data_IF_456611426123
#
_entry.id   IF_456611426123
#
_cell.length_a   1.000
_cell.length_b   1.000
_cell.length_c   1.000
_cell.angle_alpha   90.00
_cell.angle_beta   90.00
_cell.angle_gamma   90.00
#
_symmetry.space_group_name_H-M   'P 1'
#
loop_
_entity.id
_entity.type
_entity.pdbx_description
1 polymer ?
#
# COMPACT_ATOMS: atom_id res chain seq x y z
N UNK A 1 -22.31 6.01 10.22
CA UNK A 1 -22.11 7.47 11.11
C UNK A 1 -20.78 8.14 11.43
N UNK A 2 -19.80 7.15 11.72
CA UNK A 2 -18.11 7.77 12.33
C UNK A 2 -17.67 8.55 10.86
N UNK A 3 -17.55 8.07 9.64
CA UNK A 3 -17.38 9.10 8.45
C UNK A 3 -18.26 9.78 7.82
N UNK A 4 -19.74 10.21 8.47
CA UNK A 4 -20.47 10.84 8.06
C UNK A 4 -19.99 12.29 9.10
N UNK A 5 -20.08 12.21 10.29
CA UNK A 5 -19.62 12.99 11.32
C UNK A 5 -18.06 13.39 11.22
N UNK A 6 -17.01 12.72 10.66
CA UNK A 6 -15.73 13.25 10.48
C UNK A 6 -15.69 14.18 9.07
N UNK A 7 -16.56 13.42 8.21
CA UNK A 7 -16.39 14.04 6.73
C UNK A 7 -17.42 15.28 6.71
N UNK A 8 -18.58 15.45 7.78
CA UNK A 8 -19.53 16.45 7.52
C UNK A 8 -20.32 16.64 6.33
N UNK A 9 -20.45 15.43 5.84
CA UNK A 9 -21.42 14.86 4.94
C UNK A 9 -23.22 14.26 5.62
N UNK A 10 -23.82 14.21 4.48
CA UNK A 10 -25.16 13.45 4.63
C UNK A 10 -24.92 11.97 4.60
N UNK A 11 -25.76 11.03 5.31
CA UNK A 11 -25.15 9.71 5.55
C UNK A 11 -25.20 8.87 3.63
N UNK A 12 -26.13 10.02 2.93
CA UNK A 12 -25.90 8.71 1.47
C UNK A 12 -24.70 8.80 1.61
N UNK A 13 -23.89 10.27 1.59
CA UNK A 13 -22.58 10.50 0.90
C UNK A 13 -21.22 9.55 1.25
N UNK A 14 -21.65 8.65 1.88
CA UNK A 14 -20.45 8.31 2.83
C UNK A 14 -19.85 7.34 1.87
N UNK A 15 -20.81 6.85 1.08
CA UNK A 15 -20.37 6.26 0.24
C UNK A 15 -19.39 6.45 -0.80
N UNK A 16 -19.17 7.59 -1.08
CA UNK A 16 -18.66 8.33 -2.21
C UNK A 16 -17.58 9.01 -1.31
N UNK A 17 -16.02 8.65 -1.47
CA UNK A 17 -15.11 9.50 -0.73
C UNK A 17 -14.75 10.71 -0.84
N UNK A 18 -14.63 11.01 -2.21
CA UNK A 18 -15.01 12.50 -2.41
C UNK A 18 -15.76 13.13 -1.45
N UNK A 19 -16.96 12.88 -1.24
CA UNK A 19 -18.01 14.16 -0.61
C UNK A 19 -17.31 13.94 0.83
N UNK A 20 -16.96 12.67 1.35
CA UNK A 20 -16.74 12.50 2.91
C UNK A 20 -14.72 13.31 2.95
N UNK A 21 -14.25 13.06 2.26
CA UNK A 21 -12.98 14.25 2.27
C UNK A 21 -13.17 15.36 1.60
N UNK A 22 -13.85 16.10 0.73
CA UNK A 22 -14.20 17.39 0.57
C UNK A 22 -14.52 17.81 1.52
N UNK A 23 -15.26 17.56 1.89
CA UNK A 23 -16.29 18.36 3.29
C UNK A 23 -15.46 18.00 4.83
N UNK A 24 -14.37 17.15 4.98
CA UNK A 24 -13.47 17.41 6.15
C UNK A 24 -12.04 18.22 5.53
N UNK A 25 -12.03 18.40 4.50
CA UNK A 25 -11.08 19.51 3.81
C UNK A 25 -11.47 20.74 4.04
N UNK A 26 -12.98 21.53 3.74
CA UNK A 26 -13.36 22.15 3.58
C UNK A 26 -14.06 22.92 5.05
N UNK A 27 -14.13 22.02 6.24
CA UNK A 27 -14.04 22.32 7.84
C UNK A 27 -12.59 22.55 8.15
N UNK A 28 -11.69 21.78 8.34
CA UNK A 28 -10.73 22.04 8.31
C UNK A 28 -10.03 23.83 7.60
N UNK A 29 -9.99 24.01 6.07
CA UNK A 29 -10.10 24.75 5.96
C UNK A 29 -10.51 26.85 6.66
N UNK A 30 -12.09 25.88 6.91
CA UNK A 30 -12.72 27.12 7.93
C UNK A 30 -11.99 27.20 8.67
N UNK A 31 -11.79 26.69 9.44
CA UNK A 31 -11.02 26.85 10.82
C UNK A 31 -9.93 27.63 10.93
N UNK A 32 -8.83 27.67 9.78
CA UNK A 32 -7.83 28.07 9.46
C UNK A 32 -7.62 29.37 8.81
N UNK A 33 -9.74 30.13 9.09
CA UNK A 33 -9.37 30.92 7.95
C UNK A 33 -8.76 31.10 6.50
N UNK A 34 -8.70 30.13 5.84
CA UNK A 34 -8.44 29.40 4.38
C UNK A 34 -9.51 29.24 3.61
N UNK A 35 -9.62 30.25 2.62
CA UNK A 35 -10.86 29.89 1.31
C UNK A 35 -10.19 29.13 0.57
N UNK A 36 -11.57 28.36 0.20
CA UNK A 36 -11.28 26.95 -0.70
C UNK A 36 -11.14 27.33 -2.48
N UNK A 37 -10.58 26.91 -3.40
CA UNK A 37 -10.78 26.95 -4.54
C UNK A 37 -11.94 26.65 -5.13
N UNK A 38 -12.79 27.19 -6.31
CA UNK A 38 -13.81 26.80 -6.93
C UNK A 38 -13.90 25.32 -6.88
N UNK A 39 -14.99 24.50 -6.94
CA UNK A 39 -14.78 22.88 -7.75
C UNK A 39 -14.38 23.42 -9.50
N UNK A 40 -13.65 22.39 -9.78
CA UNK A 40 -13.67 22.41 -11.19
C UNK A 40 -15.07 22.32 -11.60
N UNK A 41 -15.26 22.85 -12.93
CA UNK A 41 -16.45 22.70 -14.01
C UNK A 41 -16.36 21.60 -14.74
N UNK A 42 -16.93 20.46 -14.59
CA UNK A 42 -17.31 19.07 -15.28
C UNK A 42 -16.61 19.73 -16.95
N UNK A 43 -15.45 19.73 -17.40
CA UNK A 43 -15.30 19.88 -19.04
C UNK A 43 -16.14 18.55 -19.93
N UNK A 44 -16.94 18.36 -20.24
CA UNK A 44 -17.40 17.54 -21.25
C UNK A 44 -16.20 16.76 -22.36
N UNK A 45 -15.26 16.91 -22.29
CA UNK A 45 -14.41 15.92 -22.96
C UNK A 45 -13.63 15.64 -22.08
N UNK A 46 -13.53 14.18 -22.66
CA UNK A 46 -12.54 12.99 -22.53
C UNK A 46 -11.64 13.27 -21.89
N UNK A 47 -11.19 13.60 -20.26
CA UNK A 47 -10.06 13.71 -20.00
C UNK A 47 -9.83 12.13 -19.50
N UNK A 48 -10.02 11.31 -19.96
CA UNK A 48 -9.23 10.31 -20.26
C UNK A 48 -7.60 10.45 -19.54
N UNK A 49 -7.21 10.90 -18.35
CA UNK A 49 -6.25 11.01 -17.33
C UNK A 49 -6.10 9.95 -16.37
N UNK A 50 -5.55 8.84 -17.15
CA UNK A 50 -5.32 7.37 -16.49
C UNK A 50 -3.85 7.86 -16.41
N UNK A 51 -3.65 7.86 -14.92
CA UNK A 51 -1.90 7.76 -14.67
C UNK A 51 -1.22 6.77 -14.21
N UNK A 52 -0.17 6.38 -14.28
CA UNK A 52 0.39 5.27 -13.19
C UNK A 52 0.24 5.07 -11.98
N UNK A 53 -0.36 3.88 -11.83
CA UNK A 53 -0.92 3.42 -10.75
C UNK A 53 0.43 2.97 -9.71
N UNK A 54 0.15 2.19 -8.72
CA UNK A 54 0.97 1.43 -7.93
C UNK A 54 1.84 0.06 -8.51
N UNK A 55 3.12 0.21 -8.04
CA UNK A 55 4.23 -0.74 -8.95
C UNK A 55 3.91 -2.24 -8.06
N UNK A 56 3.44 -3.56 -8.91
CA UNK A 56 3.13 -4.71 -8.84
C UNK A 56 4.57 -5.43 -9.65
N UNK A 57 5.01 -6.07 -8.69
CA UNK A 57 6.59 -7.45 -9.51
C UNK A 57 5.62 -8.22 -9.70
N UNK A 58 6.10 -8.82 -10.80
CA UNK A 58 5.92 -10.47 -11.33
C UNK A 58 6.33 -11.14 -10.30
N UNK A 59 5.72 -11.93 -9.35
CA UNK A 59 6.27 -12.68 -8.43
C UNK A 59 7.26 -14.07 -9.12
N UNK A 60 8.40 -14.58 -7.81
CA UNK A 60 8.81 -15.39 -8.26
C UNK A 60 7.96 -16.22 -8.04
N UNK A 61 7.64 -17.70 -9.33
CA UNK A 61 5.93 -18.85 -8.52
C UNK A 61 6.78 -19.10 -8.34
N UNK A 62 5.49 -19.98 -7.40
CA UNK A 62 5.51 -21.55 -6.46
C UNK A 62 5.90 -21.32 -4.98
N UNK A 63 5.41 -22.34 -4.57
CA UNK A 63 5.96 -22.17 -2.97
C UNK A 63 7.06 -21.72 -2.29
N UNK A 64 6.79 -21.28 -1.47
CA UNK A 64 8.30 -20.50 -0.96
C UNK A 64 8.27 -20.81 0.74
N UNK A 65 8.95 -21.18 1.54
CA UNK A 65 8.67 -21.70 2.70
C UNK A 65 9.45 -20.17 3.77
N UNK A 66 8.72 -19.86 4.48
CA UNK A 66 9.40 -18.82 5.82
C UNK A 66 9.49 -18.02 5.15
N UNK A 67 8.43 -17.36 4.43
CA UNK A 67 8.10 -15.62 3.91
C UNK A 67 8.02 -15.03 5.26
N UNK A 68 8.76 -14.06 5.11
CA UNK A 68 8.06 -12.71 5.83
C UNK A 68 7.81 -11.41 4.94
N UNK A 69 7.38 -10.61 5.67
CA UNK A 69 6.93 -9.51 4.52
C UNK A 69 7.65 -8.06 5.40
N UNK A 70 7.71 -7.05 5.17
CA UNK A 70 7.95 -5.45 5.25
C UNK A 70 7.12 -4.73 3.98
N UNK A 71 6.15 -3.94 5.13
CA UNK A 71 5.34 -3.32 4.84
C UNK A 71 5.62 -1.91 4.57
N UNK A 72 5.62 -1.19 4.01
CA UNK A 72 6.11 0.61 3.94
C UNK A 72 4.93 1.02 4.86
N UNK A 73 4.73 1.64 6.01
CA UNK A 73 3.74 2.10 7.13
C UNK A 73 3.15 3.73 6.09
N UNK A 74 1.71 3.10 5.72
CA UNK A 74 1.14 4.42 4.78
C UNK A 74 1.63 4.90 3.93
N UNK A 75 2.14 4.16 2.71
CA UNK A 75 3.42 4.77 2.14
C UNK A 75 2.22 6.27 1.05
N UNK A 76 1.56 6.56 0.72
CA UNK A 76 1.01 6.71 -0.21
C UNK A 76 0.82 8.54 0.99
N UNK A 77 0.43 8.12 2.10
CA UNK A 77 -0.03 9.07 2.90
C UNK A 77 1.96 10.14 3.05
N UNK A 78 2.73 8.99 3.85
CA UNK A 78 4.21 9.15 3.49
C UNK A 78 4.62 9.99 2.69
N UNK A 79 4.31 9.33 1.66
CA UNK A 79 5.02 10.20 0.31
C UNK A 79 4.38 11.59 0.43
N UNK A 80 3.36 11.75 0.09
CA UNK A 80 2.31 13.27 0.30
C UNK A 80 2.87 14.03 1.57
N UNK A 81 3.42 13.77 2.80
CA UNK A 81 3.29 14.44 4.03
C UNK A 81 5.40 14.99 4.17
N UNK A 82 5.47 13.50 3.26
CA UNK A 82 7.36 13.71 3.34
C UNK A 82 7.89 15.24 2.24
N UNK A 83 6.55 14.98 0.85
CA UNK A 83 7.35 15.90 0.08
C UNK A 83 6.94 17.18 0.10
N UNK A 84 6.20 17.05 0.43
CA UNK A 84 4.67 18.36 0.92
C UNK A 84 3.87 18.93 -0.59
N UNK A 85 3.09 17.56 -0.54
CA UNK A 85 2.26 17.09 -1.88
C UNK A 85 1.06 18.04 -1.54
N UNK A 86 0.88 19.36 -2.27
CA UNK A 86 -0.22 19.65 -2.15
C UNK A 86 -0.50 20.78 -3.04
N UNK A 87 -1.76 21.21 -3.99
CA UNK A 87 -1.89 22.56 -4.99
C UNK A 87 -1.15 23.39 -5.10
N UNK A 88 -1.66 24.09 -3.92
CA UNK A 88 -0.68 25.94 -3.01
C UNK A 88 0.86 25.43 -3.23
N UNK A 89 1.62 23.79 -2.98
CA UNK A 89 3.11 24.09 -2.61
C UNK A 89 3.27 23.56 -3.62
N UNK A 90 2.70 23.44 -4.73
CA UNK A 90 3.32 23.37 -6.43
C UNK A 90 4.16 24.23 -7.08
N UNK A 91 5.22 24.40 -7.32
CA UNK A 91 6.09 25.30 -7.95
C UNK A 91 5.96 24.82 -9.06
N UNK A 92 6.33 24.03 -10.20
CA UNK A 92 6.31 23.80 -11.56
C UNK A 92 7.30 21.89 -11.67
N UNK A 93 7.41 21.34 -12.37
CA UNK A 93 7.70 20.39 -12.95
C UNK A 93 8.85 20.46 -13.87
N UNK A 94 10.40 19.67 -13.66
CA UNK A 94 11.33 19.33 -13.90
C UNK A 94 11.18 18.28 -15.71
N UNK A 95 11.05 18.93 -16.75
CA UNK A 95 10.87 18.29 -17.72
C UNK A 95 12.00 16.84 -18.20
N UNK A 96 11.16 15.75 -18.40
CA UNK A 96 12.38 14.82 -18.10
C UNK A 96 13.34 14.11 -17.01
N UNK A 97 12.68 14.44 -16.25
CA UNK A 97 13.39 14.57 -14.54
C UNK A 97 13.24 12.64 -14.65
N UNK A 98 14.41 12.50 -14.00
CA UNK A 98 15.07 10.65 -13.65
C UNK A 98 16.02 11.15 -12.22
N UNK A 99 15.40 10.48 -11.27
CA UNK A 99 16.38 10.78 -10.17
C UNK A 99 17.87 9.98 -10.24
N UNK A 100 17.27 8.64 -10.32
CA UNK A 100 18.29 7.70 -11.15
C UNK A 100 19.67 7.83 -11.73
N UNK A 101 18.95 8.53 -13.01
CA UNK A 101 19.85 8.97 -14.06
C UNK A 101 20.79 9.90 -13.53
N UNK A 102 19.83 11.03 -13.04
CA UNK A 102 20.32 12.13 -12.30
C UNK A 102 21.64 12.06 -11.39
N UNK A 103 21.28 11.01 -9.97
CA UNK A 103 22.79 10.38 -9.49
C UNK A 103 23.82 9.70 -9.73
N UNK A 104 23.45 8.97 -11.19
CA UNK A 104 24.36 8.35 -11.68
C UNK A 104 25.74 9.77 -13.10
N UNK A 105 24.72 11.04 -12.94
CA UNK A 105 25.39 12.00 -14.34
C UNK A 105 25.35 11.75 -15.50
N UNK A 106 24.17 10.40 -15.54
CA UNK A 106 23.85 9.75 -16.83
C UNK A 106 22.20 10.83 -17.82
N UNK A 107 22.73 12.17 -17.72
CA UNK A 107 21.89 12.88 -17.74
C UNK A 107 22.16 14.20 -18.84
N UNK A 108 20.68 15.26 -18.94
CA UNK A 108 21.29 15.90 -19.82
C UNK A 108 22.20 17.27 -19.27
N UNK A 109 22.64 18.00 -20.32
CA UNK A 109 23.62 19.15 -19.41
C UNK A 109 22.58 20.55 -18.80
N UNK A 110 20.93 20.43 -19.33
CA UNK A 110 20.31 21.45 -18.48
C UNK A 110 18.95 20.82 -18.76
N UNK A 111 18.18 21.64 -17.47
CA UNK A 111 17.08 21.32 -17.00
C UNK A 111 15.79 22.11 -17.04
N UNK A 112 14.52 21.97 -17.93
CA UNK A 112 13.74 23.02 -18.18
C UNK A 112 12.78 23.10 -16.93
N UNK A 113 11.89 23.51 -16.18
CA UNK A 113 11.00 24.04 -15.11
C UNK A 113 9.67 24.86 -15.89
N UNK A 114 8.95 23.88 -15.93
CA UNK A 114 7.50 24.41 -15.92
C UNK A 114 6.74 24.40 -15.44
N UNK A 115 5.78 24.98 -15.59
CA UNK A 115 4.30 25.35 -14.57
C UNK A 115 3.51 26.08 -16.06
N UNK A 116 2.08 25.01 -16.23
CA UNK A 116 1.37 25.07 -16.57
C UNK A 116 1.19 25.08 -18.39
N UNK A 117 2.33 24.42 -18.85
CA UNK A 117 3.24 24.46 -19.71
C UNK A 117 3.50 26.06 -20.23
N UNK A 118 4.04 26.84 -19.18
CA UNK A 118 4.60 27.83 -19.61
C UNK A 118 6.73 27.53 -18.62
N UNK A 119 7.33 27.33 -19.53
CA UNK A 119 8.76 27.23 -19.28
C UNK A 119 9.13 28.99 -18.22
N UNK A 120 9.50 28.17 -16.58
CA UNK A 120 9.68 29.30 -15.62
C UNK A 120 11.39 29.44 -15.85
N UNK A 121 11.99 28.24 -16.36
CA UNK A 121 13.22 28.58 -16.73
C UNK A 121 14.29 27.39 -16.84
N UNK A 122 15.64 27.74 -17.42
CA UNK A 122 16.62 26.65 -17.77
C UNK A 122 17.58 26.59 -17.06
N UNK A 123 18.19 25.62 -15.93
CA UNK A 123 19.27 25.68 -15.14
C UNK A 123 20.08 24.28 -15.40
N UNK A 124 21.67 24.64 -15.26
CA UNK A 124 22.39 23.53 -15.55
C UNK A 124 21.99 22.61 -14.16
N UNK A 125 22.89 21.86 -13.58
CA UNK A 125 22.76 20.42 -12.48
C UNK A 125 23.33 21.69 -11.19
N UNK A 126 24.31 22.60 -11.82
CA UNK A 126 24.67 23.24 -10.60
C UNK A 126 23.74 23.98 -9.72
N UNK A 127 23.69 24.91 -10.91
CA UNK A 127 22.26 26.20 -10.89
C UNK A 127 20.89 25.13 -10.07
N UNK A 128 20.31 24.04 -10.72
CA UNK A 128 19.32 23.36 -10.20
C UNK A 128 19.77 22.66 -8.28
N UNK A 129 20.70 22.31 -8.74
CA UNK A 129 20.95 21.78 -7.15
C UNK A 129 21.38 23.51 -6.08
N UNK A 130 21.51 24.16 -6.88
CA UNK A 130 21.57 25.74 -5.88
C UNK A 130 20.38 26.15 -5.66
N UNK A 131 19.23 25.93 -6.68
CA UNK A 131 18.17 26.43 -6.67
C UNK A 131 17.61 25.89 -5.76
N UNK A 132 17.06 24.39 -5.68
CA UNK A 132 16.51 23.21 -5.13
C UNK A 132 16.58 23.82 -3.59
N UNK A 133 18.45 23.80 -2.92
CA UNK A 133 18.72 23.70 -1.48
C UNK A 133 18.59 25.05 -1.16
N UNK A 134 18.43 26.39 -2.05
CA UNK A 134 18.32 27.34 -1.33
C UNK A 134 16.81 28.40 -1.19
N UNK A 135 15.89 27.69 -1.82
CA UNK A 135 14.58 27.15 -2.05
C UNK A 135 13.48 26.79 -0.96
N UNK A 136 14.28 25.41 -0.39
CA UNK A 136 13.80 24.90 0.45
C UNK A 136 13.07 24.04 -0.34
N UNK A 137 12.81 23.45 -1.84
CA UNK A 137 12.28 22.83 -2.75
C UNK A 137 12.28 21.44 -2.72
N UNK A 138 11.49 20.41 -2.06
CA UNK A 138 11.18 19.03 -2.35
C UNK A 138 10.94 18.41 -3.88
N UNK A 139 11.38 17.79 -4.42
CA UNK A 139 11.43 16.94 -6.30
C UNK A 139 10.72 15.28 -5.74
N UNK A 140 9.18 15.79 -6.24
CA UNK A 140 9.04 13.89 -6.34
C UNK A 140 9.15 13.41 -7.60
N UNK A 141 9.36 12.17 -7.44
CA UNK A 141 10.54 10.92 -8.38
C UNK A 141 9.81 11.56 -10.22
N UNK A 142 8.60 11.98 -10.00
CA UNK A 142 8.39 12.28 -11.35
C UNK A 142 8.68 13.83 -11.50
N UNK A 143 9.22 14.54 -11.24
CA UNK A 143 9.84 15.52 -11.46
C UNK A 143 8.65 17.17 -10.92
N UNK A 144 7.97 16.74 -10.09
CA UNK A 144 7.34 17.75 -9.47
C UNK A 144 7.57 18.61 -8.38
N UNK A 145 7.82 19.59 -8.33
CA UNK A 145 8.44 20.19 -7.00
C UNK A 145 7.06 21.03 -6.30
N UNK A 146 8.07 21.06 -5.39
CA UNK A 146 6.95 21.46 -3.82
C UNK A 146 7.82 22.19 -3.00
N UNK A 147 7.18 23.22 -2.77
CA UNK A 147 7.81 23.82 -1.21
C UNK A 147 7.97 23.49 -0.22
N UNK A 148 9.04 23.41 0.71
CA UNK A 148 8.64 22.71 1.96
C UNK A 148 9.20 23.74 3.39
N UNK A 149 8.81 24.89 3.08
CA UNK A 149 9.45 26.01 4.25
C UNK A 149 8.11 25.97 4.65
N UNK A 150 7.20 25.41 4.18
CA UNK A 150 5.92 25.13 4.96
C UNK A 150 4.71 24.43 4.68
N UNK A 151 3.96 23.99 5.68
CA UNK A 151 3.20 22.65 5.64
C UNK A 151 1.78 22.83 4.60
N UNK A 152 1.57 22.27 3.62
CA UNK A 152 0.85 22.49 2.81
C UNK A 152 -0.90 22.01 3.40
N UNK A 153 -1.94 22.24 2.73
CA UNK A 153 -2.82 21.90 3.40
C UNK A 153 -3.12 20.48 3.49
N UNK A 154 -2.95 19.74 2.19
CA UNK A 154 -3.21 18.15 2.43
C UNK A 154 -2.38 17.45 3.15
N UNK A 155 -1.07 17.93 3.42
CA UNK A 155 0.30 17.22 4.22
C UNK A 155 -0.16 17.48 5.51
N UNK A 156 -0.58 18.53 5.90
CA UNK A 156 -1.02 19.54 7.42
C UNK A 156 -2.58 18.61 7.75
N UNK A 157 -3.20 18.57 6.89
CA UNK A 157 -4.82 17.60 7.27
C UNK A 157 -4.09 16.10 7.43
N UNK A 158 -3.52 15.54 7.06
CA UNK A 158 -2.63 13.63 6.91
C UNK A 158 -2.01 13.78 8.23
N UNK A 159 -1.21 14.96 8.77
CA UNK A 159 -0.39 14.66 9.62
C UNK A 159 -1.47 14.51 10.38
N UNK A 160 -2.39 15.34 11.04
CA UNK A 160 -3.47 15.51 11.81
C UNK A 160 -4.11 14.48 12.02
N UNK A 161 -4.35 13.27 11.06
CA UNK A 161 -5.43 12.62 10.97
C UNK A 161 -4.32 11.40 11.39
N UNK A 162 -3.54 11.47 10.74
CA UNK A 162 -1.92 10.54 11.65
C UNK A 162 -1.98 10.55 12.97
N UNK A 163 -1.76 11.54 13.26
CA UNK A 163 -1.54 11.66 14.89
C UNK A 163 -2.91 11.60 15.88
N UNK A 164 -3.81 11.48 15.50
CA UNK A 164 -4.70 11.22 15.91
C UNK A 164 -5.11 9.66 16.00
N UNK A 165 -5.00 9.52 15.02
CA UNK A 165 -5.06 7.65 14.79
C UNK A 165 -3.79 6.94 15.95
N UNK A 166 -2.77 7.64 15.80
CA UNK A 166 -1.63 6.70 16.34
C UNK A 166 -2.38 7.25 18.12
N UNK A 167 -2.70 8.26 18.61
CA UNK A 167 -3.73 8.71 20.20
C UNK A 167 -4.36 7.80 20.06
N UNK A 168 -5.64 7.23 19.22
CA UNK A 168 -6.17 5.97 19.54
C UNK A 168 -6.01 4.83 19.41
N UNK A 169 -5.13 4.73 18.85
CA UNK A 169 -4.30 2.94 18.98
C UNK A 169 -3.61 3.31 20.29
N UNK A 170 -3.34 3.92 21.29
CA UNK A 170 -2.59 3.87 22.08
C UNK A 170 -4.30 3.95 23.31
N UNK A 171 -4.34 4.58 23.59
CA UNK A 171 -5.96 4.67 24.02
C UNK A 171 -6.69 3.30 23.82
N UNK A 172 -6.83 2.84 22.78
CA UNK A 172 -7.82 1.63 22.77
C UNK A 172 -7.21 0.10 23.34
N UNK A 173 -5.41 0.28 23.14
CA UNK A 173 -4.74 -0.96 23.81
C UNK A 173 -4.73 -0.54 25.41
N UNK A 174 -4.77 0.62 25.77
CA UNK A 174 -4.42 0.75 27.44
C UNK A 174 -6.00 1.07 27.93
N UNK A 175 -6.88 1.01 27.26
CA UNK A 175 -8.33 0.77 27.83
C UNK A 175 -8.76 -0.84 28.08
N UNK A 176 -8.01 -1.84 26.49
CA UNK A 176 -7.62 -3.21 26.65
C UNK A 176 -7.44 -3.84 27.87
N UNK A 177 -5.67 -3.27 28.18
CA UNK A 177 -4.77 -3.12 29.14
C UNK A 177 -6.08 -3.27 30.56
N UNK A 178 -6.51 -2.67 30.92
CA UNK A 178 -7.35 -2.05 31.60
C UNK A 178 -8.79 -2.57 32.38
N UNK A 179 -8.85 -3.69 31.15
CA UNK A 179 -10.32 -4.06 31.11
C UNK A 179 -11.31 -3.65 31.00
N UNK A 180 -11.46 -2.34 30.20
CA UNK A 180 -12.95 -1.86 29.78
C UNK A 180 -12.41 -2.04 28.35
N UNK A 181 -13.76 -2.82 28.08
CA UNK A 181 -14.00 -3.36 26.52
C UNK A 181 -14.23 -2.33 25.77
N UNK A 182 -15.38 -1.44 26.20
CA UNK A 182 -16.43 -0.39 25.88
C UNK A 182 -15.37 0.62 25.21
N UNK A 183 -14.47 1.24 25.92
CA UNK A 183 -14.06 1.82 25.71
C UNK A 183 -12.91 1.84 24.77
N UNK A 184 -12.32 0.59 24.79
CA UNK A 184 -11.66 0.31 23.85
C UNK A 184 -11.92 0.06 22.72
N UNK A 185 -13.35 -0.36 22.52
CA UNK A 185 -13.97 -0.80 21.17
C UNK A 185 -14.30 0.61 20.49
N UNK A 186 -14.39 1.37 21.27
CA UNK A 186 -14.57 3.26 20.91
C UNK A 186 -13.58 3.57 20.66
N UNK A 187 -12.27 3.75 20.75
CA UNK A 187 -10.99 4.18 20.16
C UNK A 187 -10.84 3.10 19.34
N UNK A 188 -10.78 1.74 19.08
CA UNK A 188 -10.53 1.32 17.99
C UNK A 188 -11.43 1.52 16.65
N UNK A 189 -12.60 1.76 16.61
CA UNK A 189 -13.41 2.37 15.85
C UNK A 189 -12.86 3.74 15.02
N UNK A 190 -12.46 4.56 16.20
CA UNK A 190 -12.54 5.74 16.14
C UNK A 190 -10.41 5.71 15.54
N UNK A 191 -10.09 4.94 15.63
CA UNK A 191 -8.77 4.95 15.03
C UNK A 191 -8.81 3.95 13.84
N UNK A 192 -9.70 3.83 13.51
CA UNK A 192 -10.05 2.32 12.09
C UNK A 192 -10.45 3.54 11.05
N UNK A 193 -11.51 4.91 11.78
CA UNK A 193 -12.11 5.59 10.50
C UNK A 193 -10.70 6.99 9.79
N UNK A 194 -9.76 7.00 11.18
CA UNK A 194 -8.53 7.69 10.63
C UNK A 194 -8.11 7.26 9.41
N UNK A 195 -8.32 6.13 9.73
CA UNK A 195 -7.36 4.79 8.65
C UNK A 195 -8.10 5.09 7.26
N UNK A 196 -9.16 5.08 7.15
CA UNK A 196 -10.00 5.20 6.10
C UNK A 196 -9.78 6.08 5.52
N UNK A 197 -10.00 8.04 5.72
CA UNK A 197 -9.72 8.88 5.43
C UNK A 197 -7.97 8.87 4.80
N UNK A 198 -7.33 8.74 6.10
CA UNK A 198 -5.82 8.69 5.20
C UNK A 198 -5.68 7.92 4.13
N UNK A 199 -5.78 6.36 3.68
CA UNK A 199 -6.05 5.91 3.02
C UNK A 199 -6.80 5.96 1.56
N UNK A 200 -8.03 7.00 1.75
CA UNK A 200 -8.51 7.43 0.70
C UNK A 200 -7.91 8.88 0.08
N UNK A 201 -7.74 9.12 0.81
CA UNK A 201 -7.57 10.87 0.39
C UNK A 201 -6.48 10.90 -1.02
N UNK A 202 -5.55 10.16 -1.17
CA UNK A 202 -4.88 9.53 -2.04
C UNK A 202 -5.49 9.64 -3.66
N UNK A 203 -6.26 8.46 -3.51
CA UNK A 203 -7.22 8.19 -4.18
C UNK A 203 -8.46 9.33 -5.13
N UNK A 204 -8.54 9.93 -4.42
CA UNK A 204 -9.56 11.16 -4.81
C UNK A 204 -8.71 12.44 -5.82
N UNK A 205 -7.64 12.39 -5.21
CA UNK A 205 -6.23 13.45 -5.63
C UNK A 205 -6.48 13.41 -7.74
N UNK A 206 -6.58 12.33 -8.34
CA UNK A 206 -6.93 12.19 -9.48
C UNK A 206 -8.03 12.13 -9.88
N UNK A 207 -8.90 12.29 -9.04
CA UNK A 207 -10.42 11.98 -9.77
C UNK A 207 -10.49 13.61 -10.14
N UNK A 208 -10.95 13.71 -11.39
CA UNK A 208 -11.38 15.37 -12.12
C UNK A 208 -12.66 15.79 -11.20
N UNK A 209 -13.66 14.81 -10.72
CA UNK A 209 -14.95 16.05 -10.04
C UNK A 209 -14.40 16.08 -8.49
N UNK A 210 -13.29 15.99 -7.91
CA UNK A 210 -12.92 16.48 -7.06
C UNK A 210 -12.10 17.78 -6.66
N UNK A 211 -12.76 18.52 -5.40
CA UNK A 211 -12.21 20.25 -5.59
C UNK A 211 -10.74 20.23 -5.48
N UNK A 212 -9.74 19.43 -5.37
CA UNK A 212 -8.54 19.49 -5.21
C UNK A 212 -7.98 18.67 -6.23
N UNK A 213 -8.19 18.10 -7.09
CA UNK A 213 -7.90 17.44 -8.37
C UNK A 213 -6.50 18.01 -9.13
N UNK A 214 -5.90 17.59 -8.93
CA UNK A 214 -4.49 17.57 -9.75
C UNK A 214 -3.32 17.11 -10.08
N UNK A 215 -3.60 16.57 -11.12
CA UNK A 215 -3.10 15.24 -12.23
C UNK A 215 -1.55 15.12 -11.53
N UNK A 216 -0.80 16.32 -11.50
CA UNK A 216 0.77 15.93 -11.31
C UNK A 216 0.71 15.45 -9.52
N UNK A 217 0.14 16.27 -9.16
CA UNK A 217 0.10 15.35 -7.83
C UNK A 217 -0.63 14.05 -7.48
N UNK A 218 -1.14 13.86 -8.04
CA UNK A 218 -1.75 12.26 -8.13
C UNK A 218 -0.28 11.20 -8.33
N UNK A 219 0.06 11.96 -9.67
CA UNK A 219 1.27 11.08 -10.22
C UNK A 219 2.27 10.60 -9.31
N UNK A 220 2.54 12.04 -8.76
CA UNK A 220 3.81 12.51 -7.85
C UNK A 220 3.95 11.67 -6.27
N UNK A 221 2.53 11.50 -6.23
CA UNK A 221 2.15 10.00 -5.12
C UNK A 221 2.83 8.83 -5.55
N UNK A 222 1.93 8.62 -6.49
CA UNK A 222 2.45 7.04 -7.33
C UNK A 222 3.82 6.99 -7.46
N UNK A 223 4.79 8.03 -7.80
CA UNK A 223 5.81 7.98 -8.65
C UNK A 223 6.99 7.37 -7.80
N UNK A 224 6.73 8.88 -6.54
CA UNK A 224 8.00 8.60 -5.67
C UNK A 224 7.29 7.17 -4.84
N UNK A 225 6.01 6.59 -4.76
CA UNK A 225 6.07 5.38 -3.78
C UNK A 225 6.48 4.19 -4.98
N UNK A 226 6.37 3.91 -5.94
CA UNK A 226 7.26 3.61 -6.92
C UNK A 226 8.37 3.24 -6.52
N UNK A 227 8.86 4.73 -6.94
CA UNK A 227 10.31 4.89 -6.69
C UNK A 227 11.00 4.32 -5.08
N UNK A 228 10.17 4.79 -4.12
CA UNK A 228 10.23 3.89 -2.76
C UNK A 228 10.53 2.26 -2.14
N UNK A 229 9.61 1.63 -3.29
CA UNK A 229 9.37 0.31 -3.17
C UNK A 229 10.74 -0.75 -3.86
N UNK A 230 11.10 0.41 -5.27
CA UNK A 230 11.97 -0.57 -5.97
C UNK A 230 13.41 -0.18 -5.37
N UNK A 231 13.64 1.08 -4.65
CA UNK A 231 14.80 1.79 -3.88
C UNK A 231 14.20 0.27 -2.90
N UNK A 232 13.54 0.26 -2.00
CA UNK A 232 13.63 -1.25 -1.12
C UNK A 232 14.16 -2.27 -1.56
N UNK A 233 13.77 -2.55 -2.47
CA UNK A 233 13.79 -4.43 -2.62
C UNK A 233 15.40 -4.10 -3.70
N UNK A 234 15.91 -2.69 -3.36
CA UNK A 234 17.43 -2.93 -3.98
C UNK A 234 17.82 -2.64 -2.47
N UNK A 235 17.85 -2.47 -1.57
CA UNK A 235 18.57 -1.92 -0.47
C UNK A 235 18.49 -3.35 0.27
N UNK A 236 17.13 -4.38 0.12
CA UNK A 236 17.37 -5.58 0.93
C UNK A 236 17.59 -6.74 0.26
N UNK A 237 18.34 -6.60 -1.51
CA UNK A 237 18.69 -7.39 -1.87
C UNK A 237 20.52 -7.22 -1.98
N UNK A 238 20.60 -5.53 -2.09
CA UNK A 238 22.29 -5.85 -1.01
C UNK A 238 22.29 -6.49 -0.04
N UNK A 239 21.31 -6.27 1.00
CA UNK A 239 21.64 -6.98 2.60
C UNK A 239 21.93 -8.73 2.26
N UNK A 240 20.78 -9.19 1.32
CA UNK A 240 21.00 -10.44 1.23
C UNK A 240 22.12 -11.28 0.51
N UNK A 241 22.41 -9.95 -0.26
CA UNK A 241 23.74 -10.31 -0.95
C UNK A 241 24.91 -10.57 -0.79
N UNK A 242 25.31 -9.97 0.10
CA UNK A 242 26.10 -9.38 0.82
C UNK A 242 25.89 -10.71 2.40
N UNK A 243 25.16 -11.03 2.32
CA UNK A 243 25.20 -11.98 4.02
C UNK A 243 24.99 -13.56 2.91
N UNK A 244 24.96 -13.52 1.92
CA UNK A 244 24.37 -14.84 1.38
C UNK A 244 26.08 -14.96 0.47
N UNK A 245 26.69 -13.49 -0.20
CA UNK A 245 27.91 -14.09 -1.29
C UNK A 245 27.48 -14.32 -1.97
N UNK A 246 26.15 -14.09 -2.71
CA UNK A 246 26.05 -13.99 -3.80
C UNK A 246 25.46 -12.35 -4.94
N UNK A 247 24.64 -12.64 -5.96
CA UNK A 247 24.32 -11.25 -6.86
C UNK A 247 23.15 -12.19 -6.98
N UNK A 248 22.26 -12.36 -6.45
CA UNK A 248 20.65 -12.86 -6.91
C UNK A 248 19.57 -12.08 -6.37
N UNK A 249 18.83 -12.03 -7.13
CA UNK A 249 17.68 -10.93 -6.75
C UNK A 249 16.36 -12.32 -5.64
N UNK A 250 16.72 -11.92 -4.65
CA UNK A 250 15.78 -12.57 -3.34
C UNK A 250 14.27 -12.11 -3.29
N UNK A 251 14.22 -11.12 -3.71
CA UNK A 251 12.72 -10.41 -3.59
C UNK A 251 11.68 -12.05 -4.04
N UNK A 252 11.07 -12.29 -3.32
CA UNK A 252 9.91 -13.34 -4.09
C UNK A 252 9.10 -12.72 -5.13
N UNK A 253 8.05 -11.30 -4.15
CA UNK A 253 6.98 -10.38 -4.59
C UNK A 253 7.03 -8.98 -3.73
N UNK A 254 6.61 -8.12 -4.89
CA UNK A 254 6.69 -6.77 -4.40
C UNK A 254 4.75 -6.83 -4.69
N UNK A 255 3.94 -6.26 -3.57
CA UNK A 255 2.67 -5.70 -3.74
C UNK A 255 2.81 -4.35 -3.52
N UNK A 256 2.54 -3.11 -4.07
CA UNK A 256 2.25 -1.50 -3.77
C UNK A 256 3.27 -1.23 -2.58
N UNK A 257 3.21 -1.59 -1.48
CA UNK A 257 4.18 -1.44 -0.37
C UNK A 257 4.92 -1.97 0.45
N UNK A 258 4.66 -3.50 0.23
CA UNK A 258 4.85 -4.59 0.43
C UNK A 258 6.00 -5.22 0.09
N UNK A 259 7.34 -5.52 0.26
CA UNK A 259 7.87 -6.69 0.02
C UNK A 259 8.18 -7.87 0.56
N UNK A 260 8.07 -9.34 -0.68
CA UNK A 260 8.71 -10.46 0.57
C UNK A 260 9.59 -11.09 0.32
N UNK A 261 10.42 -11.42 1.23
CA UNK A 261 11.31 -12.75 1.18
C UNK A 261 11.38 -13.60 1.89
N UNK A 262 12.17 -15.03 1.06
CA UNK A 262 12.07 -16.08 2.24
C UNK A 262 13.38 -16.08 3.29
N UNK A 263 13.54 -16.29 4.50
CA UNK A 263 14.52 -16.17 5.42
C UNK A 263 15.14 -17.19 5.44
N UNK A 264 14.68 -18.54 4.92
CA UNK A 264 15.46 -19.52 4.85
C UNK A 264 16.93 -19.68 4.66
N UNK A 265 17.33 -19.17 3.18
CA UNK A 265 18.39 -18.94 3.16
C UNK A 265 19.65 -18.18 4.09
N UNK A 266 19.01 -17.44 4.74
CA UNK A 266 20.12 -16.37 5.86
C UNK A 266 19.80 -17.61 7.48
N UNK A 267 18.42 -17.83 7.49
CA UNK A 267 18.56 -18.69 8.85
C UNK A 267 19.64 -20.32 8.84
N UNK A 268 19.24 -20.77 7.28
CA UNK A 268 20.41 -22.03 7.28
C UNK A 268 22.04 -21.56 7.54
N UNK A 269 21.99 -20.47 6.93
CA UNK A 269 23.81 -19.90 6.99
C UNK A 269 24.19 -19.68 8.59
N UNK A 270 23.25 -19.06 9.35
CA UNK A 270 23.38 -18.29 10.40
C UNK A 270 23.75 -19.36 11.61
N UNK A 271 22.61 -20.46 11.56
CA UNK A 271 22.06 -20.68 12.54
C UNK A 271 21.91 -22.66 11.98
N UNK A 272 22.64 -23.42 11.41
CA UNK A 272 22.60 -24.06 10.44
C UNK A 272 22.09 -25.37 11.52
N UNK A 273 22.46 -25.21 12.99
CA UNK A 273 21.28 -26.40 13.53
C UNK A 273 19.76 -26.14 13.83
N UNK A 274 19.26 -25.46 13.76
CA UNK A 274 18.16 -24.83 13.48
C UNK A 274 17.50 -26.29 12.04
N UNK A 275 16.51 -26.71 12.64
CA UNK A 275 15.96 -27.45 11.54
C UNK A 275 14.28 -26.93 11.02
N UNK A 276 14.01 -26.97 9.83
CA UNK A 276 13.70 -26.29 9.37
C UNK A 276 11.89 -26.49 9.65
N UNK A 277 12.00 -27.79 10.20
CA UNK A 277 10.42 -27.68 10.43
C UNK A 277 10.15 -27.33 12.13
N UNK A 278 11.07 -26.65 13.23
CA UNK A 278 11.37 -26.07 13.82
C UNK A 278 10.05 -25.18 13.94
N UNK A 279 9.36 -24.64 14.37
CA UNK A 279 8.61 -23.56 14.04
C UNK A 279 8.57 -22.83 14.86
N UNK A 280 8.82 -23.03 16.22
CA UNK A 280 9.29 -22.19 17.44
C UNK A 280 10.51 -20.93 17.17
N UNK A 281 11.87 -21.98 16.85
CA UNK A 281 13.22 -21.70 16.84
C UNK A 281 13.16 -21.14 15.22
N UNK A 282 12.74 -21.63 14.08
CA UNK A 282 12.54 -20.68 12.73
C UNK A 282 12.01 -19.37 13.25
N UNK A 283 10.50 -19.07 14.03
CA UNK A 283 9.94 -18.08 14.29
C UNK A 283 11.05 -16.73 14.72
N UNK A 284 11.72 -17.50 15.99
CA UNK A 284 12.64 -16.62 16.67
C UNK A 284 13.75 -16.10 15.73
N UNK A 285 14.37 -16.86 15.05
CA UNK A 285 15.43 -16.57 13.83
C UNK A 285 14.95 -15.53 13.02
N UNK A 286 13.81 -16.18 12.33
CA UNK A 286 13.14 -15.33 11.45
C UNK A 286 13.06 -13.60 12.30
N UNK A 287 12.40 -13.40 12.99
CA UNK A 287 12.00 -11.69 13.78
C UNK A 287 13.48 -11.64 13.74
N UNK A 288 14.25 -11.99 14.91
CA UNK A 288 15.46 -11.42 14.44
C UNK A 288 16.20 -10.66 13.13
N UNK A 289 16.58 -11.59 11.80
CA UNK A 289 16.79 -11.38 10.86
C UNK A 289 15.49 -9.92 10.53
N UNK A 290 14.54 -10.36 10.33
CA UNK A 290 13.96 -9.37 10.22
C UNK A 290 14.05 -7.77 10.25
N UNK A 291 13.81 -8.06 12.18
CA UNK A 291 14.74 -6.42 12.72
C UNK A 291 15.92 -6.20 12.03
N UNK A 292 16.58 -6.84 11.78
CA UNK A 292 18.16 -6.59 11.41
C UNK A 292 17.75 -6.02 10.00
N UNK A 293 17.04 -6.82 8.88
CA UNK A 293 16.78 -5.97 7.90
C UNK A 293 16.02 -4.27 7.70
N UNK A 294 15.40 -4.41 8.65
CA UNK A 294 13.79 -3.67 8.80
C UNK A 294 14.91 -2.11 9.59
N UNK A 295 15.89 -2.75 10.40
CA UNK A 295 17.10 -1.48 10.30
C UNK A 295 17.28 -0.89 9.38
N UNK A 296 18.35 -1.66 8.86
CA UNK A 296 18.79 -1.15 7.50
C UNK A 296 18.22 -0.96 6.36
N UNK A 297 16.60 -1.33 6.15
CA UNK A 297 16.14 -0.49 5.29
C UNK A 297 15.73 1.17 5.72
N UNK A 298 15.27 1.03 7.28
CA UNK A 298 15.23 2.43 7.61
C UNK A 298 16.12 3.27 7.63
N UNK A 299 17.64 3.00 8.09
CA UNK A 299 18.76 3.72 7.87
C UNK A 299 19.06 4.42 6.62
N UNK A 300 18.30 3.54 5.11
CA UNK A 300 18.87 3.90 4.10
C UNK A 300 17.49 4.90 3.57
N UNK A 301 16.63 4.97 4.25
CA UNK A 301 15.71 5.80 4.01
C UNK A 301 15.95 7.56 3.85
N UNK A 302 17.01 7.74 4.57
CA UNK A 302 17.20 8.83 4.31
C UNK A 302 18.16 9.32 3.08
N UNK A 303 19.21 8.22 2.72
CA UNK A 303 19.57 8.89 1.19
C UNK A 303 18.21 8.49 0.67
N UNK A 304 17.65 8.13 0.64
CA UNK A 304 16.20 8.19 -0.35
C UNK A 304 15.86 9.60 -0.68
N UNK A 305 15.10 10.30 0.59
CA UNK A 305 14.63 11.24 0.89
C UNK A 305 15.47 12.61 0.43
N UNK A 306 16.72 12.51 0.57
CA UNK A 306 18.31 13.60 0.27
C UNK A 306 18.20 13.63 -1.12
N UNK A 307 18.63 12.22 -1.40
CA UNK A 307 18.73 12.12 -3.07
C UNK A 307 18.17 12.04 -3.98
N UNK A 308 17.43 11.32 -4.02
CA UNK A 308 15.79 11.30 -4.74
C UNK A 308 14.85 12.27 -4.65
N UNK A 309 14.44 12.87 -3.79
CA UNK A 309 13.60 13.55 -3.20
C UNK A 309 13.98 14.86 -2.93
N UNK A 310 15.54 15.38 -2.76
CA UNK A 310 16.02 16.47 -2.15
C UNK A 310 15.21 16.92 -0.79
N UNK A 311 14.84 16.60 0.06
CA UNK A 311 14.48 16.11 1.23
C UNK A 311 15.15 16.22 2.72
N UNK A 312 15.01 17.01 3.64
CA UNK A 312 15.86 17.37 4.86
C UNK A 312 14.86 16.33 5.77
N UNK A 313 14.05 15.88 6.07
CA UNK A 313 13.23 15.15 6.67
C UNK A 313 12.08 14.32 5.96
N UNK A 314 12.22 13.30 6.27
CA UNK A 314 11.16 11.97 5.47
C UNK A 314 10.31 11.96 6.57
N UNK A 315 8.54 10.92 6.19
CA UNK A 315 8.28 9.76 7.03
C UNK A 315 8.18 8.32 6.88
N UNK A 316 9.21 8.13 5.90
CA UNK A 316 9.27 6.68 5.08
C UNK A 316 9.92 5.85 6.17
N UNK A 317 8.65 4.94 6.60
CA UNK A 317 9.39 3.85 7.23
C UNK A 317 8.76 2.59 7.06
N UNK A 318 9.75 1.47 7.39
CA UNK A 318 8.98 0.12 7.08
C UNK A 318 9.06 -0.96 8.18
N UNK A 319 8.24 -1.33 7.94
CA UNK A 319 7.89 -2.69 9.63
C UNK A 319 7.88 -3.77 8.82
N UNK A 320 7.93 -5.25 9.59
CA UNK A 320 7.50 -6.61 9.47
C UNK A 320 6.57 -6.46 10.05
N UNK A 321 5.41 -7.07 9.61
CA UNK A 321 3.97 -7.39 9.68
C UNK A 321 3.60 -8.73 9.82
N UNK A 322 4.34 -9.69 8.69
CA UNK A 322 3.73 -10.96 8.97
C UNK A 322 5.16 -11.97 8.68
N UNK A 323 4.95 -13.07 8.89
CA UNK A 323 5.68 -14.37 8.90
C UNK A 323 4.74 -15.34 8.63
N UNK A 324 5.09 -16.10 7.51
CA UNK A 324 4.18 -17.06 7.39
C UNK A 324 5.44 -18.08 7.00
N UNK A 325 4.85 -19.37 7.70
CA UNK A 325 5.51 -21.04 7.41
C UNK A 325 5.97 -21.44 5.88
N UNK A 326 4.38 -20.72 5.04
CA UNK A 326 4.74 -21.23 3.72
C UNK A 326 3.77 -20.12 2.85
N UNK A 327 4.16 -19.48 1.76
CA UNK A 327 3.25 -18.77 0.72
C UNK A 327 3.82 -19.43 -0.72
N UNK A 328 2.44 -19.30 -1.22
CA UNK A 328 1.98 -19.56 -2.90
C UNK A 328 1.82 -18.44 -3.54
N UNK A 329 2.79 -18.32 -4.37
CA UNK A 329 2.86 -16.96 -5.31
C UNK A 329 2.46 -17.57 -6.98
N UNK A 330 1.10 -16.88 -7.30
CA UNK A 330 0.81 -17.45 -8.54
C UNK A 330 0.94 -16.44 -9.57
N UNK A 331 0.38 -15.42 -9.45
CA UNK A 331 0.85 -14.04 -10.11
C UNK A 331 0.73 -13.01 -9.48
N UNK A 332 0.63 -11.80 -9.91
CA UNK A 332 0.11 -10.28 -9.50
C UNK A 332 -0.99 -10.38 -8.96
N UNK A 333 -1.05 -9.91 -7.20
CA UNK A 333 -2.22 -10.06 -6.62
C UNK A 333 -3.07 -11.50 -6.46
N UNK A 334 -2.50 -12.55 -6.74
CA UNK A 334 -2.93 -14.02 -6.27
C UNK A 334 -1.89 -14.61 -5.78
N UNK A 335 -1.96 -14.76 -4.64
CA UNK A 335 -1.05 -15.77 -3.69
C UNK A 335 -2.14 -16.21 -2.31
N UNK A 336 -1.49 -16.91 -1.91
CA UNK A 336 -1.94 -17.59 -0.20
C UNK A 336 -0.44 -17.77 0.73
N UNK A 337 -0.90 -16.95 1.80
CA UNK A 337 0.24 -17.30 2.75
C UNK A 337 -0.26 -17.92 4.30
N UNK A 338 0.07 -19.06 5.11
CA UNK A 338 0.27 -19.79 6.16
C UNK A 338 0.73 -19.17 7.16
N UNK A 339 0.17 -17.95 7.59
CA UNK A 339 0.94 -16.76 8.49
C UNK A 339 0.28 -17.53 9.73
N UNK A 340 2.19 -17.68 10.83
CA UNK A 340 1.86 -17.75 11.70
C UNK A 340 2.58 -16.86 12.76
N UNK A 341 2.87 -15.77 12.42
CA UNK A 341 3.38 -14.81 13.62
C UNK A 341 2.78 -13.36 12.57
N UNK A 342 1.73 -12.87 13.47
CA UNK A 342 1.04 -11.32 12.82
C UNK A 342 0.99 -10.39 13.80
N UNK A 343 1.91 -9.61 13.26
CA UNK A 343 2.44 -8.23 14.45
C UNK A 343 3.56 -8.34 15.54
N UNK A 344 3.85 -9.59 15.98
CA UNK A 344 4.96 -10.48 17.02
C UNK A 344 3.97 -10.82 17.76
N UNK A 345 2.49 -11.23 16.96
CA UNK A 345 1.77 -12.22 17.91
C UNK A 345 1.77 -13.26 17.19
N UNK A 346 1.71 -14.94 17.96
CA UNK A 346 1.64 -16.33 17.42
C UNK A 346 0.05 -16.12 16.92
N UNK A 347 -0.05 -16.93 16.04
CA UNK A 347 -1.30 -16.85 14.89
C UNK A 347 -1.11 -18.39 13.94
N UNK A 348 -2.07 -18.42 13.85
CA UNK A 348 -2.26 -20.02 13.17
C UNK A 348 -3.42 -19.60 11.45
N UNK A 349 -3.42 -18.38 10.90
CA UNK A 349 -4.19 -18.08 9.92
C UNK A 349 -3.68 -18.43 8.57
N UNK A 350 -5.07 -18.41 7.36
CA UNK A 350 -4.83 -18.40 6.04
C UNK A 350 -4.97 -17.10 5.49
N UNK A 351 -3.89 -16.33 4.94
CA UNK A 351 -4.35 -15.29 4.27
C UNK A 351 -4.08 -15.07 2.57
N UNK A 352 -5.40 -15.25 2.22
CA UNK A 352 -5.68 -15.12 0.18
C UNK A 352 -5.88 -13.65 -0.19
N UNK A 353 -4.89 -13.59 -1.33
CA UNK A 353 -5.34 -12.17 -1.97
C UNK A 353 -5.40 -12.89 -3.23
N UNK A 354 -7.09 -12.51 -3.81
CA UNK A 354 -7.34 -12.42 -5.41
C UNK A 354 -6.99 -13.85 -5.71
N UNK A 355 -7.11 -15.05 -5.60
CA UNK A 355 -7.49 -16.30 -5.48
C UNK A 355 -9.27 -16.60 -5.70
N UNK A 356 -9.27 -17.51 -6.27
CA UNK A 356 -10.58 -17.60 -6.70
C UNK A 356 -11.34 -18.04 -4.97
N UNK A 357 -10.49 -18.63 -4.46
CA UNK A 357 -11.24 -19.37 -3.39
C UNK A 357 -11.73 -18.17 -2.11
N UNK A 358 -11.44 -17.00 -2.54
CA UNK A 358 -12.17 -15.75 -1.80
C UNK A 358 -13.05 -15.00 -2.83
N UNK A 359 -13.40 -15.05 -3.93
CA UNK A 359 -14.45 -14.21 -4.97
C UNK A 359 -15.67 -15.13 -4.53
N UNK A 360 -16.20 -14.18 -4.31
CA UNK A 360 -18.40 -14.33 -4.13
C UNK A 360 -18.47 -14.73 -5.63
N UNK A 361 -18.04 -14.29 -6.90
CA UNK A 361 -18.86 -15.01 -7.61
C UNK A 361 -18.54 -15.93 -8.14
N UNK A 362 -17.34 -16.92 -7.25
CA UNK A 362 -16.98 -18.51 -7.13
C UNK A 362 -18.03 -19.65 -6.52
N UNK A 363 -19.02 -20.73 -7.04
CA UNK A 363 -19.52 -21.46 -6.00
C UNK A 363 -19.08 -21.45 -4.83
N UNK A 364 -19.88 -21.60 -3.86
CA UNK A 364 -19.60 -21.95 -2.60
C UNK A 364 -18.52 -23.25 -2.29
N UNK A 365 -18.98 -24.18 -3.02
CA UNK A 365 -18.66 -25.57 -2.87
C UNK A 365 -16.91 -25.98 -3.78
N UNK A 366 -16.77 -24.61 -4.62
CA UNK A 366 -15.56 -24.10 -4.99
C UNK A 366 -14.37 -23.69 -4.58
N UNK A 367 -15.44 -22.88 -3.67
CA UNK A 367 -14.20 -21.57 -2.85
C UNK A 367 -13.79 -22.41 -1.55
N UNK A 368 -14.70 -23.76 -1.04
CA UNK A 368 -14.09 -24.30 0.24
C UNK A 368 -13.30 -25.47 -0.37
N UNK A 369 -13.52 -26.08 -1.13
CA UNK A 369 -12.36 -27.10 -2.05
C UNK A 369 -11.20 -26.53 -2.26
N UNK A 370 -11.18 -25.59 -2.75
CA UNK A 370 -10.21 -24.96 -3.48
C UNK A 370 -9.55 -24.09 -2.36
N UNK A 371 -9.96 -23.79 -1.50
CA UNK A 371 -9.41 -23.28 -0.03
C UNK A 371 -8.59 -24.88 0.60
N UNK A 372 -9.13 -25.33 0.87
CA UNK A 372 -8.82 -26.72 1.67
C UNK A 372 -7.54 -27.32 0.51
N UNK A 373 -7.62 -27.45 -0.73
CA UNK A 373 -6.66 -27.80 -1.38
C UNK A 373 -5.14 -26.58 -1.55
N UNK A 374 -5.63 -25.16 -1.05
CA UNK A 374 -4.52 -24.53 -1.03
C UNK A 374 -3.65 -24.47 0.35
N UNK A 375 -4.30 -24.92 1.76
CA UNK A 375 -3.84 -24.94 2.86
C UNK A 375 -3.28 -26.26 2.95
N UNK A 376 -4.10 -27.65 2.07
CA UNK A 376 -3.21 -28.37 1.98
C UNK A 376 -1.73 -28.41 1.27
N UNK A 377 -1.67 -27.88 0.36
CA UNK A 377 -0.43 -27.48 -0.74
C UNK A 377 0.87 -26.64 0.26
N UNK A 378 0.24 -25.64 1.04
CA UNK A 378 0.97 -24.93 1.70
C UNK A 378 1.46 -25.67 2.89
N UNK A 379 0.51 -26.83 3.27
CA UNK A 379 1.55 -27.94 4.26
C UNK A 379 1.90 -28.81 4.27
N UNK A 380 2.53 -29.18 2.76
CA UNK A 380 3.46 -30.12 2.14
C UNK A 380 2.81 -31.58 2.08
N UNK A 381 0.87 -31.40 1.81
CA UNK A 381 0.57 -32.95 1.82
C UNK A 381 0.96 -33.67 0.07
N UNK A 382 1.39 -34.65 0.15
CA UNK A 382 1.61 -35.45 -0.96
C UNK A 382 0.59 -35.11 -1.85
N UNK A 383 1.47 -35.23 -3.09
CA UNK A 383 0.56 -34.78 -4.25
C UNK A 383 -0.47 -36.12 -4.39
N UNK A 384 -0.38 -37.30 -4.12
CA UNK A 384 -1.21 -38.36 -4.30
C UNK A 384 -2.55 -38.29 -3.25
N UNK A 385 -2.76 -37.90 -2.48
CA UNK A 385 -3.62 -37.43 -1.01
C UNK A 385 -3.91 -35.97 -1.94
N UNK A 386 -3.31 -35.11 -2.71
CA UNK A 386 -4.35 -33.85 -3.32
C UNK A 386 -5.14 -34.38 -4.66
N UNK A 387 -4.04 -35.12 -5.45
CA UNK A 387 -5.05 -35.79 -6.26
C UNK A 387 -6.22 -36.81 -5.71
N UNK A 388 -6.29 -37.44 -5.12
CA UNK A 388 -7.20 -38.03 -4.58
C UNK A 388 -8.69 -37.22 -4.02
N UNK A 389 -8.44 -36.06 -3.29
CA UNK A 389 -9.05 -35.09 -2.56
C UNK A 389 -10.24 -34.58 -3.92
N UNK A 390 -9.29 -34.02 -4.76
CA UNK A 390 -9.88 -33.57 -5.72
C UNK A 390 -10.59 -34.78 -6.78
N UNK A 391 -10.46 -35.81 -7.01
CA UNK A 391 -11.04 -37.00 -7.53
C UNK A 391 -12.42 -37.13 -6.58
N UNK A 392 -12.39 -37.14 -5.11
CA UNK A 392 -13.56 -37.24 -4.65
C UNK A 392 -14.94 -36.34 -4.73
N UNK A 393 -13.98 -34.91 -4.67
CA UNK A 393 -14.62 -33.35 -4.90
C UNK A 393 -15.33 -33.82 -6.21
N UNK A 394 -14.80 -34.37 -6.96
CA UNK A 394 -15.09 -34.33 -8.14
C UNK A 394 -16.41 -35.33 -8.53
N UNK A 395 -16.45 -36.53 -7.64
CA UNK A 395 -17.26 -37.20 -8.06
C UNK A 395 -18.78 -37.03 -6.98
N UNK A 396 -18.44 -36.13 -5.87
CA UNK A 396 -19.54 -35.71 -4.65
C UNK A 396 -19.92 -33.97 -5.61
N UNK A 397 -19.99 -33.42 -6.60
CA UNK A 397 -20.09 -32.67 -6.76
C UNK A 397 -21.57 -32.60 -7.52
N UNK A 398 -22.19 -34.27 -8.37
CA UNK A 398 -23.12 -34.88 -9.00
C UNK A 398 -24.39 -34.97 -7.46
N UNK A 399 -24.16 -34.71 -6.29
CA UNK A 399 -24.74 -35.23 -5.46
C UNK A 399 -25.07 -33.87 -4.60
N UNK A 400 -24.20 -32.69 -4.80
CA UNK A 400 -24.87 -31.72 -4.19
C UNK A 400 -25.73 -30.77 -4.68
N UNK A 401 -26.42 -30.11 -3.69
CA UNK A 401 -27.20 -29.19 -3.75
C UNK A 401 -27.00 -28.21 -5.20
N UNK A 402 -27.88 -27.90 -6.32
CA UNK A 402 -28.06 -26.61 -6.95
C UNK A 402 -27.60 -25.40 -6.33
N UNK A 403 -27.45 -25.06 -5.36
CA UNK A 403 -27.48 -23.55 -4.70
C UNK A 403 -25.74 -23.58 -4.40
N UNK A 404 -25.28 -24.48 -4.01
CA UNK A 404 -23.67 -24.99 -3.63
C UNK A 404 -22.86 -24.64 -4.73
N UNK A 405 -23.38 -25.09 -5.98
CA UNK A 405 -22.14 -25.75 -7.25
C UNK A 405 -22.60 -24.43 -8.34
N UNK A 406 -23.79 -23.62 -7.96
CA UNK A 406 -24.25 -22.88 -9.05
C UNK A 406 -23.30 -21.65 -9.01
N UNK A 407 -23.17 -20.60 -10.22
CA UNK A 407 -22.36 -19.49 -10.20
C UNK A 407 -23.10 -18.49 -9.45
N UNK A 408 -23.25 -17.52 -8.43
CA UNK A 408 -23.91 -16.51 -7.69
C UNK A 408 -23.41 -15.52 -8.85
N UNK A 409 -24.51 -14.96 -9.51
CA UNK A 409 -25.00 -13.99 -10.20
C UNK A 409 -25.78 -12.63 -9.53
N UNK A 410 -25.23 -11.59 -9.79
CA UNK A 410 -25.80 -10.52 -9.28
C UNK A 410 -27.03 -9.94 -10.02
N UNK A 411 -28.11 -10.05 -9.61
CA UNK A 411 -29.50 -9.14 -10.27
C UNK A 411 -29.67 -7.83 -10.52
N UNK A 412 -29.50 -6.93 -10.96
CA UNK A 412 -29.64 -5.66 -11.40
C UNK A 412 -30.93 -5.22 -11.62
N UNK A 413 -31.46 -4.37 -10.83
CA UNK A 413 -33.08 -3.62 -11.19
C UNK A 413 -34.17 -4.77 -10.79
N UNK A 414 -34.08 -5.41 -9.66
CA UNK A 414 -34.90 -6.22 -9.54
C UNK A 414 -36.28 -6.50 -9.49
N UNK A 415 -36.70 -5.07 -9.51
CA UNK A 415 -38.20 -5.11 -9.31
C UNK A 415 -38.80 -5.36 -11.18
N UNK A 416 -38.13 -5.54 -11.90
CA UNK A 416 -38.76 -6.25 -13.37
C UNK A 416 -38.77 -7.46 -13.47
N UNK A 417 -38.21 -8.17 -12.13
CA UNK A 417 -38.97 -9.91 -11.88
C UNK A 417 -39.79 -9.99 -11.01
N UNK A 418 -40.54 -8.77 -10.64
CA UNK A 418 -41.72 -9.09 -9.66
C UNK A 418 -42.60 -8.91 -10.57
N UNK A 419 -43.54 -10.49 -10.89
CA UNK A 419 -44.34 -10.88 -11.72
C UNK A 419 -45.94 -10.09 -10.56
N UNK A 420 -46.57 -9.08 -11.33
CA UNK A 420 -47.57 -8.65 -10.87
C UNK A 420 -48.30 -9.55 -10.77
N UNK A 421 -48.66 -9.53 -9.67
CA UNK A 421 -50.19 -10.54 -9.15
C UNK A 421 -51.67 -9.95 -10.00
N UNK A 422 -51.85 -10.71 -10.96
CA UNK A 422 -52.65 -10.88 -12.12
C UNK A 422 -52.41 -10.48 -13.30
N UNK A 423 -51.30 -10.84 -13.98
CA UNK A 423 -51.55 -11.04 -14.91
C UNK A 423 -50.74 -12.42 -15.88
#
# INVERSE_FOLDING_TARGET
RGLAHLGHCPYEDVFMSSRYLEGAILVYLRKNSIVAPNKPKRSNGNSDGSFVGAYVQNPQKGKHNWVFDLDITSMYPSCIMSVNISPETKIGKLEGWNPEKFLRKDHKKTYSITNDNKELGKFTETELKNYLNNKSIGVATNGVMYRTDKDGLIPALLRKWFDERVEYRKLSKKFHEDGDKEQSDYFDRRQHLQKILLNSLYGVLGLPSFRFYDLDNAEAVTYTGQSLIKFTKKIANNFYNKELGDDKDHCIYIDTDSVFYSATPIVQKRFPTIKINDEEKMSKAILKIADEVQLYLNNSYDYFGKKFCNLDKHRFDIKQEVIAKSGLFVTKKRYGLKIINDNGKTVNKMMVKGLDTVRSSFPTAMREMLSKLLEDILMDVPKEQLDKFIINFKNSMKLMNFDKIAIPTGVKNIKKYYVKDGG
#
